data_IF_618749106276
#
_entry.id   IF_618749106276
#
_cell.length_a   1.000
_cell.length_b   1.000
_cell.length_c   1.000
_cell.angle_alpha   90.00
_cell.angle_beta   90.00
_cell.angle_gamma   90.00
#
_symmetry.space_group_name_H-M   'P 1'
#
loop_
_entity.id
_entity.type
_entity.pdbx_description
1 polymer ?
#
# COMPACT_ATOMS: atom_id res chain seq x y z
N UNK A 1 39.03 55.19 7.99
CA UNK A 1 38.60 53.73 7.92
C UNK A 1 39.13 52.85 6.94
N UNK A 2 40.68 53.34 6.92
CA UNK A 2 41.79 52.62 5.75
C UNK A 2 42.49 51.66 5.99
N UNK A 3 42.57 51.44 7.26
CA UNK A 3 43.57 49.97 7.51
C UNK A 3 43.07 48.56 7.72
N UNK A 4 42.09 48.25 7.76
CA UNK A 4 41.68 47.21 7.19
C UNK A 4 41.90 46.89 5.72
N UNK A 5 41.57 47.94 4.92
CA UNK A 5 41.68 47.39 3.33
C UNK A 5 43.16 47.00 3.25
N UNK A 6 44.47 48.08 3.44
CA UNK A 6 45.23 48.15 3.54
C UNK A 6 46.02 46.72 3.82
N UNK A 7 46.08 46.55 4.86
CA UNK A 7 45.89 44.72 6.00
C UNK A 7 45.66 43.65 4.67
N UNK A 8 44.44 43.94 3.77
CA UNK A 8 43.86 42.77 3.29
C UNK A 8 44.76 43.05 2.13
N UNK A 9 45.04 43.71 1.47
CA UNK A 9 45.71 43.95 0.61
C UNK A 9 47.35 43.70 0.28
N UNK A 10 48.21 43.47 1.41
CA UNK A 10 49.27 43.16 1.84
C UNK A 10 49.56 41.90 2.07
N UNK A 11 48.35 41.56 2.63
CA UNK A 11 48.08 39.66 2.93
C UNK A 11 48.20 39.25 1.46
N UNK A 12 47.37 39.74 0.63
CA UNK A 12 46.91 38.90 -0.83
C UNK A 12 48.68 39.27 -1.66
N UNK A 13 48.99 40.34 -1.57
CA UNK A 13 50.01 40.55 -1.52
C UNK A 13 51.45 38.95 -1.85
N UNK A 14 51.23 38.96 -0.10
CA UNK A 14 52.27 38.29 0.35
C UNK A 14 51.48 36.49 -0.41
N UNK A 15 50.43 36.48 -0.39
CA UNK A 15 50.13 34.70 -1.24
C UNK A 15 50.19 34.45 -1.95
N UNK A 16 50.83 35.97 -2.98
CA UNK A 16 50.64 35.54 -4.67
C UNK A 16 52.11 35.94 -4.87
N UNK A 17 53.34 35.74 -3.60
CA UNK A 17 54.51 35.48 -3.49
C UNK A 17 54.51 33.63 -4.15
N UNK A 18 55.43 33.30 -5.14
CA UNK A 18 55.40 31.96 -5.64
C UNK A 18 56.37 30.82 -4.88
N UNK A 19 55.68 30.19 -4.09
CA UNK A 19 56.59 28.98 -3.42
C UNK A 19 57.38 28.62 -3.85
N UNK A 20 58.69 28.23 -3.83
CA UNK A 20 59.75 27.29 -4.46
C UNK A 20 59.38 25.75 -4.34
N UNK A 21 59.32 24.85 -5.10
CA UNK A 21 58.89 23.57 -5.24
C UNK A 21 60.15 22.74 -5.00
N UNK A 22 60.46 21.79 -4.17
CA UNK A 22 61.20 20.86 -3.76
C UNK A 22 62.13 20.03 -5.26
N UNK A 23 62.76 19.57 -5.09
CA UNK A 23 63.21 18.50 -6.34
C UNK A 23 62.29 17.64 -6.42
N UNK A 24 62.35 16.90 -5.36
CA UNK A 24 61.17 15.68 -5.55
C UNK A 24 59.85 15.21 -5.68
N UNK A 25 58.99 16.90 -5.94
CA UNK A 25 57.63 17.72 -5.75
C UNK A 25 57.31 17.41 -4.94
N UNK A 26 57.43 16.76 -3.81
CA UNK A 26 56.36 16.56 -2.73
C UNK A 26 57.55 17.26 -1.62
N UNK A 27 56.29 18.41 -0.92
CA UNK A 27 56.34 19.14 0.41
C UNK A 27 56.83 17.92 1.51
N UNK A 28 57.46 17.79 2.54
CA UNK A 28 57.18 17.27 3.49
C UNK A 28 56.85 17.46 5.35
N UNK A 29 56.10 18.93 4.66
CA UNK A 29 54.98 19.70 5.55
C UNK A 29 53.90 20.21 4.26
N UNK A 30 52.89 19.78 4.88
CA UNK A 30 51.44 20.43 4.60
C UNK A 30 51.24 21.77 5.45
N UNK A 31 51.32 22.87 4.17
CA UNK A 31 50.77 24.01 4.71
C UNK A 31 49.58 24.23 5.57
N UNK A 32 49.50 24.66 6.49
CA UNK A 32 48.31 24.71 7.78
C UNK A 32 47.47 25.54 6.69
N UNK A 33 46.39 25.02 6.80
CA UNK A 33 45.11 26.14 6.68
C UNK A 33 44.46 27.19 7.90
N UNK A 34 44.07 28.53 7.68
CA UNK A 34 43.38 29.21 8.44
C UNK A 34 42.75 28.19 9.17
N UNK A 35 42.11 28.65 10.86
CA UNK A 35 40.91 27.51 11.75
C UNK A 35 39.49 28.40 10.94
N UNK A 36 39.48 29.30 10.46
CA UNK A 36 37.90 29.71 9.89
C UNK A 36 37.98 29.18 8.79
N UNK A 37 38.56 28.31 7.87
CA UNK A 37 38.68 27.35 6.23
C UNK A 37 37.52 26.22 6.58
N UNK A 38 37.60 25.87 7.89
CA UNK A 38 37.01 25.05 9.21
C UNK A 38 35.54 25.21 9.03
N UNK A 39 34.66 24.85 8.10
CA UNK A 39 33.55 24.84 8.32
C UNK A 39 32.83 24.21 9.56
N UNK A 40 31.99 24.25 10.37
CA UNK A 40 31.78 23.21 11.08
C UNK A 40 30.35 22.41 10.47
N UNK A 41 30.45 20.83 10.86
CA UNK A 41 29.53 20.17 10.57
C UNK A 41 27.94 21.13 11.01
N UNK A 42 27.32 20.62 10.21
CA UNK A 42 25.62 20.75 10.62
C UNK A 42 25.54 19.57 12.18
N UNK A 43 25.16 19.74 13.00
CA UNK A 43 24.69 18.38 13.70
C UNK A 43 23.91 17.44 13.26
N UNK A 44 24.35 16.19 13.34
CA UNK A 44 23.07 14.51 12.91
C UNK A 44 22.29 14.66 13.97
N UNK A 45 22.03 15.42 14.85
CA UNK A 45 20.88 15.64 15.41
C UNK A 45 20.17 16.67 14.96
N UNK A 46 18.78 16.50 14.95
CA UNK A 46 17.66 16.85 14.32
C UNK A 46 17.02 17.93 15.78
N UNK A 47 16.62 19.31 15.12
CA UNK A 47 16.08 20.43 16.47
C UNK A 47 14.89 19.98 16.91
N UNK A 48 14.10 19.87 17.66
CA UNK A 48 13.05 19.89 18.48
C UNK A 48 11.73 19.86 17.59
N UNK A 49 11.94 21.19 16.87
CA UNK A 49 10.60 21.61 15.76
C UNK A 49 10.71 20.67 14.62
N UNK A 50 11.94 20.54 14.16
CA UNK A 50 12.14 19.68 13.12
C UNK A 50 11.57 17.96 13.32
N UNK A 51 11.75 17.51 14.46
CA UNK A 51 11.00 16.45 15.00
C UNK A 51 9.87 16.73 15.03
N UNK A 52 8.89 17.52 15.24
CA UNK A 52 7.75 18.27 15.26
C UNK A 52 7.30 17.79 14.31
N UNK A 53 8.10 18.20 13.14
CA UNK A 53 7.25 18.60 11.74
C UNK A 53 7.21 16.86 11.33
N UNK A 54 8.51 16.59 10.94
CA UNK A 54 8.33 15.01 10.47
C UNK A 54 7.30 14.17 11.17
N UNK A 55 7.05 14.17 12.93
CA UNK A 55 6.05 13.31 13.34
C UNK A 55 4.47 13.74 12.45
N UNK A 56 4.37 14.89 12.31
CA UNK A 56 2.93 15.47 11.99
C UNK A 56 2.85 15.46 10.31
N UNK A 57 4.21 15.41 9.74
CA UNK A 57 3.79 14.59 8.29
C UNK A 57 3.61 13.59 7.99
N UNK A 58 4.29 12.88 8.83
CA UNK A 58 4.18 11.17 9.01
C UNK A 58 2.52 10.78 9.58
N UNK A 59 2.35 11.54 10.44
CA UNK A 59 0.61 11.37 10.62
C UNK A 59 -0.24 11.88 9.61
N UNK A 60 -0.30 12.30 9.27
CA UNK A 60 -1.21 12.88 8.27
C UNK A 60 -1.02 12.21 6.88
N UNK A 61 0.85 11.13 6.72
CA UNK A 61 0.48 10.70 5.59
C UNK A 61 0.07 9.31 5.74
N UNK A 62 0.34 8.68 6.75
CA UNK A 62 -0.66 7.52 7.45
C UNK A 62 -2.37 7.66 7.44
N UNK A 63 -2.37 8.54 8.00
CA UNK A 63 -4.08 9.43 7.44
C UNK A 63 -4.61 8.88 6.75
N UNK A 64 -4.18 9.69 5.35
CA UNK A 64 -4.49 9.46 3.63
C UNK A 64 -4.18 7.98 3.41
N UNK A 65 -3.21 7.33 3.56
CA UNK A 65 -2.88 6.01 3.50
C UNK A 65 -4.14 5.33 4.43
N UNK A 66 -4.35 5.25 5.23
CA UNK A 66 -5.31 4.36 5.91
C UNK A 66 -7.00 4.65 5.52
N UNK A 67 -6.96 5.95 4.89
CA UNK A 67 -8.15 6.48 4.16
C UNK A 67 -8.44 5.83 3.07
N UNK A 68 -7.30 5.87 2.13
CA UNK A 68 -7.52 5.08 0.53
C UNK A 68 -7.61 3.55 1.03
N UNK A 69 -7.11 2.76 1.91
CA UNK A 69 -7.36 1.74 2.09
C UNK A 69 -8.37 1.24 2.28
N UNK A 70 -9.37 1.86 3.41
CA UNK A 70 -10.61 1.52 4.06
C UNK A 70 -11.43 2.02 2.60
N UNK A 71 -11.07 2.98 1.71
CA UNK A 71 -12.25 3.17 0.80
C UNK A 71 -11.89 2.26 -0.42
N UNK A 72 -10.89 1.33 -0.60
CA UNK A 72 -10.69 0.10 -1.37
C UNK A 72 -11.57 -1.09 -0.78
N UNK A 73 -11.20 -1.63 0.79
CA UNK A 73 -12.05 -2.46 1.05
C UNK A 73 -13.57 -2.15 0.97
N UNK A 74 -14.28 -0.62 1.80
CA UNK A 74 -15.15 -0.78 1.68
C UNK A 74 -15.97 -1.41 0.25
N UNK A 75 -15.42 -0.80 -0.54
CA UNK A 75 -15.85 -1.06 -2.22
C UNK A 75 -15.68 -2.88 -2.79
N UNK A 76 -14.44 -3.34 -2.31
CA UNK A 76 -14.47 -4.77 -1.98
C UNK A 76 -15.37 -5.57 -1.19
N UNK A 77 -16.06 -5.50 -0.31
CA UNK A 77 -17.12 -5.70 0.71
C UNK A 77 -18.61 -5.58 0.36
N UNK A 78 -18.61 -4.42 -0.40
CA UNK A 78 -20.05 -4.05 -1.18
C UNK A 78 -19.84 -4.98 -2.41
N UNK A 79 -18.98 -5.18 -3.03
CA UNK A 79 -18.76 -6.17 -4.09
C UNK A 79 -19.04 -7.13 -3.67
N UNK A 80 -19.01 -8.30 -2.65
CA UNK A 80 -18.42 -9.71 -2.18
C UNK A 80 -20.19 -9.47 -1.93
N UNK A 81 -20.72 -8.86 -0.72
CA UNK A 81 -21.72 -8.46 -0.09
C UNK A 81 -23.00 -8.42 -1.65
N UNK A 82 -22.58 -8.01 -3.03
CA UNK A 82 -23.65 -7.92 -4.02
C UNK A 82 -23.48 -9.32 -4.59
N UNK A 83 -22.14 -9.86 -4.89
CA UNK A 83 -22.19 -11.34 -5.13
C UNK A 83 -22.90 -11.99 -4.41
N UNK A 84 -22.60 -11.99 -3.12
CA UNK A 84 -23.43 -13.31 -2.45
C UNK A 84 -24.77 -13.34 -2.72
N UNK A 85 -25.86 -12.06 -2.66
CA UNK A 85 -27.10 -11.48 -2.50
C UNK A 85 -27.47 -12.52 -4.36
N UNK A 86 -26.62 -11.85 -4.92
CA UNK A 86 -27.11 -12.34 -6.48
C UNK A 86 -26.75 -14.06 -6.72
N UNK A 87 -26.14 -14.58 -5.48
CA UNK A 87 -25.61 -16.03 -6.31
C UNK A 87 -26.55 -16.56 -5.35
N UNK A 88 -27.39 -16.01 -4.19
CA UNK A 88 -28.63 -16.59 -3.17
C UNK A 88 -30.09 -16.69 -4.23
N UNK A 89 -29.92 -15.34 -4.74
CA UNK A 89 -31.31 -14.75 -5.65
C UNK A 89 -30.92 -16.07 -6.78
N UNK A 90 -30.02 -16.18 -7.37
CA UNK A 90 -29.97 -17.13 -8.65
C UNK A 90 -30.56 -18.40 -8.45
N UNK A 91 -29.87 -19.10 -7.18
CA UNK A 91 -30.28 -20.29 -6.17
C UNK A 91 -31.45 -20.31 -6.23
N UNK A 92 -32.33 -19.46 -5.59
CA UNK A 92 -33.75 -19.20 -5.04
C UNK A 92 -34.56 -19.40 -6.39
N UNK A 93 -34.18 -18.17 -7.68
CA UNK A 93 -34.56 -18.48 -8.58
C UNK A 93 -34.74 -19.77 -9.36
N UNK A 94 -33.59 -20.61 -9.37
CA UNK A 94 -33.75 -21.67 -9.72
C UNK A 94 -34.54 -22.84 -9.24
N UNK A 95 -34.55 -22.46 -8.03
CA UNK A 95 -35.25 -23.55 -7.10
C UNK A 95 -36.73 -23.36 -7.50
N UNK A 96 -37.07 -22.18 -7.68
CA UNK A 96 -38.65 -21.61 -8.06
C UNK A 96 -38.87 -22.05 -9.79
N UNK A 97 -37.95 -21.65 -10.61
CA UNK A 97 -37.72 -21.85 -12.18
C UNK A 97 -38.09 -23.89 -12.27
N UNK A 98 -37.37 -24.64 -11.25
CA UNK A 98 -37.06 -25.97 -11.52
C UNK A 98 -38.97 -26.41 -11.42
N UNK A 99 -39.33 -26.62 -12.73
CA UNK A 99 -40.48 -27.47 -13.21
C UNK A 99 -40.56 -29.25 -12.29
N UNK A 100 -40.97 -29.35 -11.40
CA UNK A 100 -40.79 -30.44 -10.98
C UNK A 100 -42.03 -31.40 -10.94
N UNK A 101 -41.73 -32.93 -11.65
CA UNK A 101 -43.04 -34.04 -11.84
C UNK A 101 -43.01 -34.54 -10.84
N UNK A 102 -44.35 -34.83 -9.70
CA UNK A 102 -44.54 -35.78 -8.50
C UNK A 102 -45.12 -36.98 -9.34
N UNK A 103 -43.76 -38.14 -8.69
CA UNK A 103 -44.42 -39.17 -9.39
C UNK A 103 -45.18 -39.89 -8.17
N UNK A 104 -46.59 -39.66 -7.94
CA UNK A 104 -47.40 -40.77 -7.41
C UNK A 104 -46.51 -42.25 -6.91
N UNK A 105 -46.27 -43.31 -7.81
CA UNK A 105 -46.14 -44.25 -7.60
C UNK A 105 -44.18 -44.65 -7.50
N UNK A 106 -43.52 -44.94 -6.94
CA UNK A 106 -42.34 -44.94 -6.76
C UNK A 106 -42.06 -46.65 -7.95
N UNK A 107 -42.86 -47.51 -8.25
CA UNK A 107 -42.64 -48.37 -8.96
C UNK A 107 -42.13 -48.40 -10.31
N UNK A 108 -42.68 -47.26 -10.73
CA UNK A 108 -42.52 -46.88 -12.11
C UNK A 108 -40.92 -46.22 -12.53
N UNK A 109 -40.34 -45.93 -11.39
CA UNK A 109 -38.80 -45.85 -11.63
C UNK A 109 -37.76 -46.30 -12.14
N UNK A 110 -38.36 -48.01 -11.09
CA UNK A 110 -37.37 -49.53 -11.09
C UNK A 110 -38.23 -49.80 -12.64
N UNK A 111 -38.84 -49.56 -13.51
CA UNK A 111 -39.49 -49.98 -14.74
C UNK A 111 -38.40 -49.24 -15.79
N UNK A 112 -37.65 -47.84 -15.76
CA UNK A 112 -37.03 -47.04 -16.63
C UNK A 112 -35.71 -47.97 -16.80
N UNK A 113 -35.18 -47.56 -17.77
CA UNK A 113 -33.92 -47.89 -18.45
C UNK A 113 -32.36 -46.76 -17.43
N UNK A 114 -31.64 -47.93 -17.19
CA UNK A 114 -30.64 -46.99 -15.81
C UNK A 114 -30.15 -45.89 -17.02
N UNK A 115 -29.87 -45.71 -18.17
CA UNK A 115 -29.61 -44.59 -18.83
C UNK A 115 -30.12 -43.27 -18.20
N UNK A 116 -31.70 -43.47 -18.60
CA UNK A 116 -32.78 -42.39 -17.71
C UNK A 116 -32.94 -41.92 -16.20
N UNK A 117 -32.47 -43.29 -15.45
CA UNK A 117 -32.14 -43.19 -14.08
C UNK A 117 -30.95 -41.81 -14.04
N UNK A 118 -30.20 -41.77 -14.51
CA UNK A 118 -28.98 -40.95 -14.57
C UNK A 118 -29.22 -39.92 -14.67
N UNK A 119 -30.11 -39.11 -15.51
CA UNK A 119 -30.56 -37.59 -15.40
C UNK A 119 -31.63 -37.57 -14.47
N UNK A 120 -32.49 -38.02 -13.90
CA UNK A 120 -33.53 -37.65 -12.98
C UNK A 120 -32.92 -37.70 -11.37
N UNK A 121 -33.04 -36.22 -11.26
CA UNK A 121 -32.61 -35.73 -10.03
C UNK A 121 -33.70 -35.61 -8.66
N UNK A 122 -33.73 -36.31 -7.69
CA UNK A 122 -34.85 -35.97 -6.41
C UNK A 122 -34.75 -34.65 -5.79
N UNK A 123 -36.06 -34.24 -5.96
CA UNK A 123 -36.02 -32.31 -5.54
C UNK A 123 -36.99 -32.92 -4.13
N UNK A 124 -36.55 -32.90 -2.95
CA UNK A 124 -37.68 -32.81 -1.79
C UNK A 124 -38.76 -31.55 -1.79
N UNK A 125 -39.81 -32.19 -1.98
CA UNK A 125 -41.13 -30.88 -2.16
C UNK A 125 -41.71 -31.03 -0.59
N UNK A 126 -41.60 -31.45 0.80
CA UNK A 126 -42.18 -31.86 1.83
C UNK A 126 -42.54 -30.86 3.07
N UNK A 127 -41.65 -29.78 2.31
CA UNK A 127 -41.82 -28.20 2.77
C UNK A 127 -43.04 -27.41 2.12
N UNK A 128 -43.05 -27.93 0.74
CA UNK A 128 -44.30 -27.46 0.31
C UNK A 128 -45.85 -27.35 0.89
N UNK A 129 -45.97 -28.93 1.01
CA UNK A 129 -47.25 -29.76 1.84
C UNK A 129 -47.79 -28.88 2.78
N UNK A 130 -46.78 -28.74 3.89
CA UNK A 130 -46.69 -28.51 5.37
C UNK A 130 -47.48 -26.81 5.53
N UNK A 131 -46.70 -25.98 4.36
CA UNK A 131 -47.83 -24.61 4.06
C UNK A 131 -49.37 -24.43 3.79
N UNK A 132 -49.70 -25.95 3.24
CA UNK A 132 -51.24 -25.78 2.94
C UNK A 132 -52.19 -26.35 4.49
N UNK A 133 -51.56 -26.51 5.66
CA UNK A 133 -52.36 -26.73 6.86
C UNK A 133 -52.89 -26.06 7.73
N UNK A 134 -52.28 -24.38 7.48
CA UNK A 134 -52.20 -23.46 8.69
C UNK A 134 -52.76 -22.53 7.60
#
# INVERSE_FOLDING_TARGET
MDTETSAKQEKERLNAIPKGKPKGGRTWKLTKGRYSAITRPKSLKLTYDERMKMKADLKETRGREKEMWNAVNEKRDKLKQRQKENKERREANERKGEIVQVIKNPAKLKRLKKKALRSIQKRDLDKIKNKKET
#
